data_IF_783646716490
#
_entry.id   IF_783646716490
#
_cell.length_a   1.000
_cell.length_b   1.000
_cell.length_c   1.000
_cell.angle_alpha   90.00
_cell.angle_beta   90.00
_cell.angle_gamma   90.00
#
_symmetry.space_group_name_H-M   'P 1'
#
loop_
_entity.id
_entity.type
_entity.pdbx_description
1 polymer ?
#
# COMPACT_ATOMS: atom_id res chain seq x y z
N UNK A 1 6.40 -15.91 0.42
CA UNK A 1 5.63 -14.91 1.46
C UNK A 1 6.46 -14.41 2.03
N UNK A 2 6.61 -12.77 2.29
CA UNK A 2 7.02 -12.10 3.03
C UNK A 2 6.85 -12.16 4.40
N UNK A 3 7.21 -11.51 5.91
CA UNK A 3 6.84 -11.43 7.06
C UNK A 3 5.93 -10.23 6.72
N UNK A 4 6.09 -9.31 5.92
CA UNK A 4 5.24 -8.15 5.52
C UNK A 4 3.76 -8.87 5.11
N UNK A 5 3.70 -9.56 3.86
CA UNK A 5 2.53 -9.83 3.57
C UNK A 5 1.46 -10.73 4.65
N UNK A 6 2.10 -11.57 5.47
CA UNK A 6 1.37 -12.17 6.77
C UNK A 6 0.90 -11.15 7.79
N UNK A 7 1.55 -10.42 7.85
CA UNK A 7 0.92 -9.19 8.81
C UNK A 7 -0.23 -8.09 8.18
N UNK A 8 0.28 -7.73 7.51
CA UNK A 8 -0.64 -6.23 6.83
C UNK A 8 -1.65 -6.97 5.98
N UNK A 9 -1.62 -8.08 5.89
CA UNK A 9 -2.39 -8.52 4.10
C UNK A 9 -2.26 -8.33 3.23
N UNK A 10 -3.20 -7.92 2.32
CA UNK A 10 -3.85 -6.85 1.42
C UNK A 10 -4.69 -6.35 1.30
N UNK A 11 -5.01 -4.57 1.15
CA UNK A 11 -6.34 -3.86 1.36
C UNK A 11 -7.72 -4.54 0.61
N UNK A 12 -8.62 -4.34 1.22
CA UNK A 12 -10.12 -5.02 0.77
C UNK A 12 -10.28 -4.05 -0.92
N UNK A 13 -9.84 -2.87 -1.18
CA UNK A 13 -9.78 -2.21 -1.66
C UNK A 13 -8.66 -2.11 -3.09
N UNK A 14 -7.81 -3.23 -2.69
CA UNK A 14 -6.90 -3.38 -3.93
C UNK A 14 -7.15 -3.89 -5.24
N UNK A 15 -8.18 -4.67 -5.20
CA UNK A 15 -8.83 -5.25 -6.50
C UNK A 15 -9.67 -3.84 -7.18
N UNK A 16 -10.21 -2.74 -6.15
CA UNK A 16 -10.71 -1.91 -7.41
C UNK A 16 -9.56 -0.73 -7.59
N UNK A 17 -8.42 -0.55 -6.74
CA UNK A 17 -7.36 0.40 -7.22
C UNK A 17 -6.67 -0.27 -8.63
N UNK A 18 -6.79 -1.67 -8.67
CA UNK A 18 -6.28 -2.02 -9.81
C UNK A 18 -7.04 -2.08 -11.07
N UNK A 19 -8.55 -2.44 -10.38
CA UNK A 19 -9.24 -2.17 -12.06
C UNK A 19 -9.43 -0.83 -12.32
N UNK A 20 -9.24 0.01 -11.29
CA UNK A 20 -9.22 1.68 -11.56
C UNK A 20 -7.80 2.07 -12.64
N UNK A 21 -7.05 1.09 -12.59
CA UNK A 21 -5.73 1.55 -13.29
C UNK A 21 -5.61 0.57 -14.63
N UNK A 22 -6.51 -0.16 -14.62
CA UNK A 22 -7.00 -1.33 -15.69
C UNK A 22 -5.54 -2.39 -16.17
N UNK A 23 -5.15 -2.77 -14.61
CA UNK A 23 -4.25 -3.44 -14.41
C UNK A 23 -4.73 -4.44 -13.51
N UNK A 24 -4.33 -6.08 -13.93
CA UNK A 24 -4.33 -7.52 -13.12
C UNK A 24 -3.42 -7.54 -12.35
N UNK A 25 -3.30 -8.54 -11.16
CA UNK A 25 -2.61 -8.58 -10.20
C UNK A 25 -0.86 -8.93 -11.07
N UNK A 26 -0.88 -9.83 -11.75
CA UNK A 26 0.42 -10.55 -12.31
C UNK A 26 0.76 -9.43 -13.39
N UNK A 27 0.36 -8.53 -13.66
CA UNK A 27 1.12 -6.86 -14.33
C UNK A 27 1.90 -5.87 -13.42
N UNK A 28 1.86 -6.02 -12.03
CA UNK A 28 2.44 -5.06 -10.74
C UNK A 28 3.63 -5.93 -10.85
N UNK A 29 4.95 -5.38 -10.74
CA UNK A 29 6.41 -6.19 -10.76
C UNK A 29 6.26 -6.14 -9.16
N UNK A 30 6.15 -7.75 -8.58
CA UNK A 30 6.38 -7.51 -7.52
C UNK A 30 5.13 -6.86 -6.25
N UNK A 31 4.33 -6.91 -6.71
CA UNK A 31 2.98 -5.88 -5.99
C UNK A 31 2.83 -7.16 -4.44
N UNK A 32 2.95 -5.81 -3.98
CA UNK A 32 2.67 -6.11 -2.45
C UNK A 32 1.47 -5.72 -1.39
N UNK A 33 0.47 -4.31 -2.14
CA UNK A 33 -0.89 -3.97 -1.81
C UNK A 33 -0.79 -3.17 -2.87
N UNK A 34 -2.42 -2.21 -2.65
CA UNK A 34 -2.89 -1.04 -3.80
C UNK A 34 -3.83 -0.97 -2.69
N UNK A 35 -4.21 1.13 -2.56
CA UNK A 35 -5.03 1.16 -1.42
C UNK A 35 -4.94 2.86 -2.05
N UNK A 36 -6.68 3.16 -1.57
CA UNK A 36 -7.04 4.67 -1.58
C UNK A 36 -5.95 5.54 -0.85
N UNK A 37 -5.56 6.64 -1.39
CA UNK A 37 -4.88 7.65 -0.64
C UNK A 37 -5.86 8.74 -0.84
N UNK A 38 -6.15 8.76 0.98
CA UNK A 38 -7.31 9.98 0.64
C UNK A 38 -7.21 11.38 1.86
N UNK A 39 -5.52 11.20 2.15
CA UNK A 39 -4.95 12.45 2.79
C UNK A 39 -5.52 13.80 2.15
N UNK A 40 -5.63 14.16 0.33
CA UNK A 40 -5.99 15.60 0.31
C UNK A 40 -7.40 15.01 -0.05
N UNK A 41 -8.19 16.08 0.74
CA UNK A 41 -10.02 16.21 0.19
C UNK A 41 -10.54 16.27 -0.94
N UNK A 42 -11.02 15.51 -0.90
CA UNK A 42 -11.79 15.30 -2.42
C UNK A 42 -10.86 14.95 -3.93
N UNK A 43 -9.40 14.93 -3.60
CA UNK A 43 -8.41 14.09 -4.87
C UNK A 43 -7.91 13.52 -3.61
N UNK A 44 -8.76 11.78 -3.95
CA UNK A 44 -8.29 10.43 -3.83
C UNK A 44 -7.31 10.07 -4.71
N UNK A 45 -5.73 9.44 -4.23
CA UNK A 45 -5.15 8.67 -4.90
C UNK A 45 -5.35 7.24 -5.01
N UNK A 46 -4.88 6.84 -6.68
CA UNK A 46 -4.48 5.51 -6.12
C UNK A 46 -3.22 5.34 -6.06
N UNK A 47 -2.79 4.28 -5.17
CA UNK A 47 -1.74 3.65 -4.82
C UNK A 47 -1.31 2.63 -4.61
N UNK A 48 -0.46 1.89 -5.61
CA UNK A 48 0.38 0.72 -5.92
C UNK A 48 1.71 0.78 -4.97
N UNK A 49 2.06 -0.52 -3.89
CA UNK A 49 2.71 -0.79 -3.22
C UNK A 49 3.86 -2.22 -3.65
N UNK A 50 4.81 -1.81 -4.32
CA UNK A 50 5.49 -3.04 -4.94
C UNK A 50 6.80 -2.92 -4.01
N UNK A 51 7.44 -3.86 -4.64
CA UNK A 51 8.88 -4.34 -3.47
C UNK A 51 10.25 -4.84 -4.66
N UNK A 52 10.08 -3.26 -5.55
CA UNK A 52 10.61 -2.49 -6.29
C UNK A 52 11.72 -1.33 -5.77
N UNK A 53 11.87 -0.97 -5.04
CA UNK A 53 12.62 -0.02 -4.26
C UNK A 53 13.90 -0.23 -3.94
N UNK A 54 14.36 1.08 -3.84
CA UNK A 54 15.70 1.48 -3.18
C UNK A 54 16.62 0.61 -4.66
N UNK A 55 17.86 -0.15 -3.95
CA UNK A 55 18.48 -1.34 -4.47
C UNK A 55 18.31 -2.65 -5.32
N UNK A 56 16.54 -2.71 -5.56
CA UNK A 56 15.64 -3.11 -6.51
C UNK A 56 15.69 -2.16 -8.07
N UNK A 57 15.42 -0.94 -7.80
CA UNK A 57 15.22 0.20 -8.83
C UNK A 57 15.78 -0.14 -10.08
N UNK A 58 17.00 -0.43 -10.31
CA UNK A 58 17.99 -0.63 -11.03
C UNK A 58 17.90 -2.27 -11.79
N UNK A 59 17.13 -3.05 -10.57
CA UNK A 59 16.94 -4.63 -11.59
C UNK A 59 15.40 -4.99 -12.43
N UNK A 60 14.56 -3.54 -11.77
CA UNK A 60 13.47 -3.78 -12.30
C UNK A 60 13.11 -2.26 -13.21
N UNK A 61 13.80 -1.99 -14.04
CA UNK A 61 13.57 -0.52 -14.88
C UNK A 61 12.39 -0.93 -15.65
N UNK A 62 12.45 -1.61 -16.61
CA UNK A 62 11.22 -1.36 -17.63
C UNK A 62 9.95 -1.82 -17.01
N UNK A 63 9.85 -2.62 -15.65
CA UNK A 63 8.54 -2.62 -15.21
C UNK A 63 8.18 -1.58 -14.56
N UNK A 64 9.17 -0.75 -14.12
CA UNK A 64 8.71 0.47 -13.16
C UNK A 64 8.32 1.37 -14.49
N UNK A 65 9.19 1.52 -15.54
CA UNK A 65 8.89 1.91 -16.35
C UNK A 65 6.99 2.04 -16.74
N UNK A 66 7.07 0.93 -16.43
CA UNK A 66 5.54 0.59 -17.59
C UNK A 66 4.31 1.05 -16.61
N UNK A 67 4.84 0.97 -14.45
CA UNK A 67 4.11 1.80 -13.88
C UNK A 67 3.66 3.09 -14.55
N UNK A 68 5.78 3.45 -14.40
CA UNK A 68 5.16 5.32 -14.52
C UNK A 68 4.63 5.64 -16.11
N UNK A 69 4.86 4.64 -16.62
CA UNK A 69 3.69 5.05 -18.44
C UNK A 69 2.48 5.04 -17.96
N UNK A 70 1.67 4.66 -17.16
CA UNK A 70 0.20 4.80 -16.73
C UNK A 70 -0.45 5.96 -16.79
N UNK A 71 -1.24 5.70 -17.36
CA UNK A 71 -2.63 6.75 -17.64
C UNK A 71 -2.94 7.42 -16.15
N UNK A 72 -2.64 8.68 -15.47
CA UNK A 72 -2.72 9.10 -14.64
C UNK A 72 -1.20 9.36 -13.50
N UNK A 73 -0.46 8.44 -13.98
CA UNK A 73 0.65 8.66 -13.09
C UNK A 73 1.19 10.37 -12.40
N UNK A 74 1.31 10.41 -11.12
CA UNK A 74 1.46 11.17 -10.82
C UNK A 74 2.93 11.54 -10.16
N UNK A 75 3.39 10.16 -9.52
CA UNK A 75 5.12 10.35 -9.05
C UNK A 75 5.21 8.95 -8.38
N UNK A 76 6.28 8.38 -7.71
CA UNK A 76 6.71 7.54 -7.38
C UNK A 76 7.71 7.69 -6.15
N UNK A 77 7.95 7.25 -5.09
CA UNK A 77 9.25 7.18 -4.50
C UNK A 77 9.01 5.94 -3.25
N UNK A 78 10.38 5.93 -3.09
CA UNK A 78 11.06 4.55 -2.08
C UNK A 78 10.01 4.76 -0.69
N UNK A 79 9.68 3.93 0.23
CA UNK A 79 9.01 3.88 1.38
C UNK A 79 10.29 4.00 2.63
N UNK A 80 10.06 5.15 3.27
CA UNK A 80 11.07 5.59 4.13
C UNK A 80 11.32 4.29 5.37
N UNK A 81 10.25 3.59 5.54
CA UNK A 81 10.07 2.89 6.89
C UNK A 81 11.18 1.39 6.43
N UNK A 82 10.93 1.12 4.82
CA UNK A 82 11.78 0.19 4.02
C UNK A 82 11.73 0.37 2.84
N UNK A 83 13.18 1.17 2.44
CA UNK A 83 13.23 1.13 1.24
C UNK A 83 13.18 0.70 0.13
N UNK A 84 13.37 -1.05 0.39
CA UNK A 84 13.16 -1.93 -0.87
C UNK A 84 11.24 -1.80 -1.40
N UNK A 85 10.19 -0.79 -0.53
CA UNK A 85 9.38 -1.17 -0.81
C UNK A 85 9.05 0.28 -1.90
N UNK A 86 8.10 0.16 -2.64
CA UNK A 86 8.18 1.81 -3.53
C UNK A 86 6.63 1.58 -3.07
N UNK A 87 6.20 3.16 -3.41
CA UNK A 87 4.93 3.70 -3.55
C UNK A 87 4.85 4.43 -4.92
N UNK A 88 3.86 3.78 -6.10
CA UNK A 88 3.51 4.40 -7.25
C UNK A 88 2.17 5.06 -7.00
N UNK A 89 2.14 6.31 -6.82
CA UNK A 89 0.85 7.07 -7.20
C UNK A 89 0.37 7.74 -7.95
N UNK A 90 -0.84 7.41 -8.54
CA UNK A 90 -1.37 7.77 -9.58
C UNK A 90 -3.22 8.42 -9.26
N UNK A 91 -3.33 9.59 -10.11
CA UNK A 91 -4.81 10.05 -10.13
C UNK A 91 -5.59 8.76 -10.69
N UNK A 92 -6.97 9.15 -10.60
CA UNK A 92 -8.66 8.47 -10.90
C UNK A 92 -8.45 8.70 -12.87
N UNK A 93 -7.81 7.79 -13.51
CA UNK A 93 -7.43 7.76 -14.83
C UNK A 93 -9.07 8.10 -15.80
N UNK A 94 -9.33 9.47 -16.01
CA UNK A 94 -10.37 9.55 -16.54
C UNK A 94 -11.23 8.61 -17.75
N UNK A 95 -10.29 7.39 -17.82
CA UNK A 95 -11.23 6.11 -18.67
C UNK A 95 -11.18 5.04 -17.70
N UNK A 96 -11.56 4.97 -16.71
CA UNK A 96 -11.69 4.28 -15.46
C UNK A 96 -12.94 4.01 -15.79
N UNK A 97 -13.23 2.73 -15.38
CA UNK A 97 -14.73 2.02 -15.59
C UNK A 97 -15.67 2.83 -14.53
N UNK A 98 -17.01 3.16 -15.47
CA UNK A 98 -17.79 3.89 -14.30
C UNK A 98 -18.26 3.78 -12.62
N UNK A 99 -18.67 2.61 -12.91
CA UNK A 99 -19.17 1.81 -11.53
C UNK A 99 -17.50 1.59 -10.59
N UNK A 100 -16.45 1.74 -11.08
CA UNK A 100 -15.07 2.25 -9.94
C UNK A 100 -15.30 3.63 -9.69
N UNK A 101 -15.41 4.70 -10.43
CA UNK A 101 -15.09 6.07 -10.58
C UNK A 101 -16.36 5.83 -9.07
N UNK A 102 -17.38 5.93 -9.81
CA UNK A 102 -19.24 5.84 -8.47
C UNK A 102 -18.49 5.67 -7.24
N UNK A 103 -17.75 4.61 -7.12
CA UNK A 103 -17.25 3.76 -5.63
C UNK A 103 -16.22 4.33 -5.06
N UNK A 104 -15.36 4.55 -5.63
CA UNK A 104 -14.09 5.39 -5.25
C UNK A 104 -14.79 7.18 -4.49
N UNK A 105 -16.04 7.60 -5.18
CA UNK A 105 -16.34 8.80 -5.05
C UNK A 105 -16.96 8.27 -3.61
N UNK A 106 -18.15 7.05 -3.69
CA UNK A 106 -19.13 7.25 -2.45
C UNK A 106 -18.11 6.61 -1.04
N UNK A 107 -16.67 5.93 -1.50
CA UNK A 107 -16.11 5.53 -0.73
C UNK A 107 -15.75 6.76 -0.11
N UNK A 108 -15.01 7.72 -0.47
CA UNK A 108 -14.66 8.94 -0.03
C UNK A 108 -15.11 10.19 0.27
N UNK A 109 -16.77 10.07 0.17
CA UNK A 109 -17.89 10.67 0.42
C UNK A 109 -18.16 9.90 2.10
N UNK A 110 -17.81 8.96 2.38
CA UNK A 110 -18.09 7.96 3.47
C UNK A 110 -17.10 8.31 4.69
N UNK A 111 -15.86 8.52 3.81
CA UNK A 111 -14.39 9.14 5.08
C UNK A 111 -14.66 9.99 5.35
N UNK A 112 -15.19 11.16 4.76
CA UNK A 112 -15.01 12.39 5.13
C UNK A 112 -16.39 12.81 6.31
N UNK A 113 -17.16 11.35 6.29
CA UNK A 113 -18.19 11.38 7.47
C UNK A 113 -17.43 10.39 8.82
N UNK A 114 -17.28 10.97 10.02
CA UNK A 114 -16.88 10.29 11.13
C UNK A 114 -17.57 8.89 11.57
N UNK A 115 -18.96 9.48 11.29
CA UNK A 115 -20.52 8.70 11.88
C UNK A 115 -20.68 7.45 10.15
N UNK A 116 -20.07 7.28 9.10
CA UNK A 116 -20.11 6.46 8.29
C UNK A 116 -20.28 5.00 8.46
N UNK A 117 -19.50 4.92 9.20
CA UNK A 117 -19.29 3.37 9.60
C UNK A 117 -18.00 2.62 8.83
N UNK A 118 -17.58 3.48 8.02
CA UNK A 118 -16.52 3.03 7.40
C UNK A 118 -15.89 2.21 7.76
N UNK A 119 -15.45 0.90 7.85
CA UNK A 119 -14.18 0.52 8.86
C UNK A 119 -12.71 1.00 8.45
N UNK A 120 -12.62 1.61 9.26
CA UNK A 120 -10.83 2.39 9.09
C UNK A 120 -9.90 1.85 8.83
N UNK A 121 -9.56 0.66 9.00
CA UNK A 121 -8.52 -0.66 8.13
C UNK A 121 -8.78 -0.56 6.66
N UNK A 122 -9.55 0.17 6.20
CA UNK A 122 -10.08 0.07 4.41
C UNK A 122 -9.23 0.93 3.98
N UNK A 123 -9.20 2.12 4.54
CA UNK A 123 -8.32 3.25 4.36
C UNK A 123 -6.85 3.36 4.85
N UNK A 124 -6.76 2.55 5.83
CA UNK A 124 -5.10 2.69 6.22
C UNK A 124 -4.41 2.06 5.62
N UNK A 125 -3.26 2.67 5.18
CA UNK A 125 -1.76 2.73 4.54
C UNK A 125 -1.33 1.23 5.13
N UNK A 126 -0.43 0.56 4.29
CA UNK A 126 0.13 -1.11 4.31
C UNK A 126 0.76 -0.70 5.37
N UNK A 127 1.77 0.29 5.67
CA UNK A 127 2.97 0.44 6.84
C UNK A 127 2.12 1.10 7.76
N UNK A 128 0.85 1.49 8.08
CA UNK A 128 -0.27 1.57 9.42
C UNK A 128 -0.65 0.52 9.89
N UNK A 129 -1.25 0.00 8.96
CA UNK A 129 -1.68 -1.56 9.37
C UNK A 129 -0.60 -2.57 9.57
N UNK A 130 0.46 -2.80 9.28
CA UNK A 130 1.39 -3.15 9.67
C UNK A 130 1.90 -3.22 10.98
N UNK A 131 2.46 -1.61 11.70
CA UNK A 131 2.40 -1.21 12.85
C UNK A 131 1.23 -1.39 13.76
N UNK A 132 -0.17 -1.35 13.20
CA UNK A 132 -1.04 -1.45 13.75
C UNK A 132 -1.42 -2.85 14.90
N UNK A 133 -1.25 -4.08 13.89
CA UNK A 133 -1.55 -5.45 13.88
C UNK A 133 -0.16 -6.18 14.88
N UNK A 134 1.31 -5.60 14.79
CA UNK A 134 2.40 -5.82 15.47
C UNK A 134 2.19 -5.30 16.94
N UNK A 135 1.34 -4.26 17.54
CA UNK A 135 0.76 -3.04 18.62
C UNK A 135 0.20 -4.12 18.98
N UNK A 136 -0.95 -4.26 18.68
CA UNK A 136 -2.41 -5.01 19.41
C UNK A 136 -2.13 -6.56 19.80
N UNK A 137 -1.06 -7.15 19.94
CA UNK A 137 -0.58 -8.32 19.29
C UNK A 137 -1.93 -9.42 19.11
N UNK A 138 -2.38 -9.13 18.25
CA UNK A 138 -3.42 -9.64 17.22
C UNK A 138 -2.71 -10.94 16.57
N UNK A 139 -1.48 -10.48 16.10
CA UNK A 139 -0.10 -11.19 15.76
C UNK A 139 0.91 -11.82 16.60
N UNK A 140 0.00 -13.33 16.91
CA UNK A 140 1.14 -14.08 16.95
C UNK A 140 2.94 -14.11 17.09
N UNK A 141 3.90 -13.71 17.53
CA UNK A 141 5.15 -13.69 17.18
C UNK A 141 5.62 -14.95 17.03
N UNK A 142 6.01 -15.38 17.89
CA UNK A 142 6.74 -16.78 18.40
C UNK A 142 7.20 -17.35 17.56
N UNK A 143 7.04 -18.10 16.40
CA UNK A 143 7.94 -18.33 15.54
C UNK A 143 8.77 -17.42 14.64
N UNK A 144 8.69 -16.14 14.29
CA UNK A 144 8.99 -15.49 13.67
C UNK A 144 9.94 -14.17 14.73
N UNK A 145 9.70 -14.08 15.84
CA UNK A 145 10.13 -12.96 16.69
C UNK A 145 11.79 -12.43 16.64
N UNK A 146 12.04 -13.79 16.19
CA UNK A 146 13.66 -13.80 16.46
C UNK A 146 14.27 -13.28 15.16
N UNK A 147 13.55 -13.37 14.21
CA UNK A 147 13.68 -12.69 12.61
C UNK A 147 13.57 -11.14 12.74
N UNK A 148 12.36 -10.99 13.91
CA UNK A 148 12.31 -9.37 13.26
C UNK A 148 12.47 -8.41 14.17
N UNK A 149 13.21 -9.11 15.40
CA UNK A 149 14.01 -8.40 16.35
C UNK A 149 15.29 -8.42 15.33
N UNK A 150 16.07 -9.34 14.77
CA UNK A 150 16.93 -8.82 13.98
C UNK A 150 17.24 -8.19 13.22
N UNK A 151 16.17 -8.35 12.28
CA UNK A 151 15.78 -7.20 11.53
C UNK A 151 15.26 -5.31 11.61
N UNK A 152 14.87 -5.57 12.99
CA UNK A 152 14.78 -4.15 13.69
C UNK A 152 15.71 -3.59 14.19
N UNK A 153 16.38 -4.88 14.91
CA UNK A 153 17.87 -4.31 15.04
C UNK A 153 18.88 -3.43 13.99
N UNK A 154 19.23 -4.17 12.94
CA UNK A 154 19.45 -3.82 11.74
C UNK A 154 18.91 -2.78 11.11
N UNK A 155 18.08 -2.37 11.29
CA UNK A 155 17.25 -1.54 10.89
C UNK A 155 17.66 0.12 11.78
N UNK A 156 18.11 -0.04 12.97
CA UNK A 156 18.21 0.80 14.03
C UNK A 156 17.08 1.52 14.90
N UNK A 157 15.99 0.50 14.68
CA UNK A 157 14.81 0.75 15.81
C UNK A 157 15.23 -0.41 16.61
N UNK A 158 15.43 0.94 18.00
CA UNK A 158 15.50 0.49 19.32
C UNK A 158 14.70 -0.45 19.87
N UNK A 159 13.71 -1.33 19.85
CA UNK A 159 12.57 -1.84 20.29
C UNK A 159 12.18 -1.82 22.00
N UNK A 160 13.15 -0.74 22.39
CA UNK A 160 13.60 -0.60 23.97
C UNK A 160 11.89 -0.14 24.68
N UNK A 161 11.29 -0.55 25.46
CA UNK A 161 10.73 -0.30 26.59
C UNK A 161 10.37 -1.17 27.49
N UNK A 162 11.01 -1.30 28.56
CA UNK A 162 10.31 -2.05 29.96
C UNK A 162 9.14 -1.89 30.30
#
# INVERSE_FOLDING_TARGET
MSAFSMVAGTNKLAGLVLHALNLEHGQVPRFRDAYLDIDEPGRPKLVILTRTGGGHRSRYIQENETLSGLVGFISDHDDPFDTTFAHWKFDVPVNAPPAVTSAIAEITEMAADPQSGLDPEILMKPMDRFKSRIEKKEWDPEPMAGQLKEIFRKAGWDMGGE
#
